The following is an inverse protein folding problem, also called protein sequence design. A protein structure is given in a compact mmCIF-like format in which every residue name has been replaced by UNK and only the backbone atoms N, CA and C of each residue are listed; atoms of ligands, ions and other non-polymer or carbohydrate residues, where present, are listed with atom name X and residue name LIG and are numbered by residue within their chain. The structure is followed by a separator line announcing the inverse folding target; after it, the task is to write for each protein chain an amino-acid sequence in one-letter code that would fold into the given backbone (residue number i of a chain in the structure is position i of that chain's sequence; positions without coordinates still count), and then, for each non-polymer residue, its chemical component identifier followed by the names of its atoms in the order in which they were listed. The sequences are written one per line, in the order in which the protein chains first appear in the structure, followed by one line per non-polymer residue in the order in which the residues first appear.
data_IF_541406303620
#
_entry.id   IF_541406303620
#
_cell.length_a   1.000
_cell.length_b   1.000
_cell.length_c   1.000
_cell.angle_alpha   90.00
_cell.angle_beta   90.00
_cell.angle_gamma   90.00
#
_symmetry.space_group_name_H-M   'P 1'
#
loop_
_entity.id
_entity.type
_entity.pdbx_description
1 polymer ?
#
# COMPACT_ATOMS: atom_id res chain seq x y z
N UNK A 1 18.10 32.06 -15.08
CA UNK A 1 17.93 31.51 -13.45
C UNK A 1 16.94 30.42 -13.95
N UNK A 2 18.17 28.88 -13.98
CA UNK A 2 17.65 28.03 -14.44
C UNK A 2 16.69 27.55 -13.08
N UNK A 3 15.55 26.63 -13.73
CA UNK A 3 13.98 26.06 -13.38
C UNK A 3 14.92 24.69 -13.17
N UNK A 4 15.18 23.78 -12.58
CA UNK A 4 15.51 22.72 -11.93
C UNK A 4 14.33 22.30 -11.70
N UNK A 5 13.30 21.43 -12.52
CA UNK A 5 12.53 20.39 -12.37
C UNK A 5 12.64 19.06 -11.27
N UNK A 6 12.40 19.49 -10.23
CA UNK A 6 12.64 18.29 -9.18
C UNK A 6 11.67 17.09 -9.43
N UNK A 7 12.02 15.92 -10.54
CA UNK A 7 11.47 14.72 -10.93
C UNK A 7 11.49 14.02 -9.29
N UNK A 8 9.75 14.30 -8.35
CA UNK A 8 10.00 13.39 -7.48
C UNK A 8 10.26 11.88 -8.07
N UNK A 9 11.15 11.21 -7.15
CA UNK A 9 11.78 9.79 -7.56
C UNK A 9 10.20 8.80 -7.79
N UNK A 10 9.96 8.15 -8.72
CA UNK A 10 9.07 7.22 -8.93
C UNK A 10 9.63 6.16 -7.80
N UNK A 11 8.58 6.08 -6.70
CA UNK A 11 9.00 4.92 -5.49
C UNK A 11 7.86 3.70 -5.94
N UNK A 12 8.52 2.53 -6.90
CA UNK A 12 7.47 1.91 -6.74
C UNK A 12 7.13 0.88 -5.83
N UNK A 13 6.04 0.65 -5.31
CA UNK A 13 5.35 -0.10 -4.43
C UNK A 13 5.39 -1.55 -4.86
N UNK A 14 6.52 -2.26 -3.97
CA UNK A 14 6.45 -3.49 -4.50
C UNK A 14 6.09 -4.27 -3.14
N UNK A 15 5.08 -4.24 -2.94
CA UNK A 15 4.40 -4.87 -1.97
C UNK A 15 2.94 -5.31 -2.19
N UNK A 16 2.36 -6.60 -1.79
CA UNK A 16 1.07 -6.78 -1.55
C UNK A 16 0.90 -7.06 -0.27
N UNK A 17 -0.99 -7.02 -0.39
CA UNK A 17 -1.50 -7.22 1.15
C UNK A 17 -2.64 -8.21 0.86
N UNK A 18 -2.37 -8.84 1.83
CA UNK A 18 -3.14 -10.50 1.68
C UNK A 18 -3.92 -10.41 3.15
N UNK A 19 -5.50 -10.79 2.76
CA UNK A 19 -6.07 -10.53 4.11
C UNK A 19 -6.17 -12.55 4.37
N UNK A 20 -6.27 -12.51 5.83
CA UNK A 20 -6.28 -13.95 6.40
C UNK A 20 -6.87 -14.10 8.04
N UNK A 21 -8.06 -15.50 7.29
CA UNK A 21 -8.30 -15.69 8.11
C UNK A 21 -7.93 -16.95 9.36
N UNK A 22 -7.34 -16.41 10.61
CA UNK A 22 -7.07 -16.94 11.20
C UNK A 22 -7.70 -17.62 12.24
N UNK A 23 -9.20 -17.06 13.21
CA UNK A 23 -9.88 -17.48 13.62
C UNK A 23 -10.97 -17.28 13.61
N UNK A 24 -12.30 -17.47 13.66
CA UNK A 24 -13.57 -17.04 13.89
C UNK A 24 -13.56 -15.49 13.49
N UNK A 25 -13.11 -14.96 14.57
CA UNK A 25 -12.83 -13.60 14.66
C UNK A 25 -11.69 -12.90 15.07
N UNK A 26 -10.30 -13.71 13.88
CA UNK A 26 -9.23 -13.34 14.51
C UNK A 26 -8.56 -13.46 12.62
N UNK A 27 -8.52 -12.04 12.11
CA UNK A 27 -8.40 -11.59 10.69
C UNK A 27 -7.22 -10.80 10.25
N UNK A 28 -6.07 -11.56 9.73
CA UNK A 28 -4.73 -10.96 10.00
C UNK A 28 -4.61 -10.09 8.47
N UNK A 29 -3.75 -9.01 8.32
CA UNK A 29 -3.42 -8.43 7.20
C UNK A 29 -1.89 -9.05 7.17
N UNK A 30 -1.04 -10.03 5.94
CA UNK A 30 -0.06 -9.57 5.76
C UNK A 30 0.44 -9.13 4.87
N UNK A 31 2.16 -7.90 4.63
CA UNK A 31 2.53 -7.48 3.70
C UNK A 31 3.73 -8.27 3.36
N UNK A 32 3.67 -8.42 2.02
CA UNK A 32 4.32 -9.82 1.15
C UNK A 32 5.20 -8.49 0.11
N UNK A 33 6.33 -8.63 0.40
CA UNK A 33 7.53 -7.64 -0.31
C UNK A 33 7.32 -8.38 -1.80
N UNK A 34 7.55 -7.87 -2.93
CA UNK A 34 7.85 -8.20 -3.94
C UNK A 34 9.17 -7.57 -4.69
N UNK A 35 10.03 -9.34 -4.93
CA UNK A 35 11.54 -8.97 -5.11
C UNK A 35 11.54 -8.64 -6.91
N UNK A 36 12.88 -7.73 -7.15
CA UNK A 36 13.11 -7.21 -8.12
C UNK A 36 12.73 -7.97 -9.55
N UNK A 37 12.72 -9.63 -9.55
CA UNK A 37 12.02 -10.45 -10.37
C UNK A 37 10.95 -10.34 -10.55
N UNK A 38 9.80 -9.67 -9.88
CA UNK A 38 8.43 -9.44 -9.52
C UNK A 38 7.91 -10.45 -9.34
N UNK A 39 8.27 -11.51 -8.23
CA UNK A 39 8.22 -12.68 -7.29
C UNK A 39 7.56 -12.52 -5.87
N UNK A 40 7.11 -12.49 -4.97
CA UNK A 40 6.37 -12.26 -4.40
C UNK A 40 8.16 -13.17 -3.24
N UNK A 41 8.21 -12.54 -2.37
CA UNK A 41 9.28 -13.07 -1.48
C UNK A 41 8.99 -13.68 -0.44
N UNK A 42 9.64 -14.73 0.14
CA UNK A 42 8.88 -16.50 0.84
C UNK A 42 8.20 -15.73 2.19
N UNK A 43 8.73 -14.27 2.78
CA UNK A 43 8.20 -14.44 4.03
C UNK A 43 7.55 -12.87 4.15
N UNK A 44 6.28 -12.88 4.50
CA UNK A 44 5.42 -11.81 4.63
C UNK A 44 5.16 -11.04 6.37
N UNK A 45 5.14 -10.21 6.29
CA UNK A 45 4.85 -9.64 8.16
C UNK A 45 3.39 -9.66 8.18
N UNK A 46 3.23 -10.22 9.29
CA UNK A 46 1.60 -9.37 9.62
C UNK A 46 1.59 -7.89 9.91
N UNK A 47 0.89 -7.12 9.10
CA UNK A 47 0.64 -5.36 9.54
C UNK A 47 -0.21 -4.87 10.18
N UNK A 48 -1.22 -5.79 10.11
CA UNK A 48 -2.27 -5.21 11.28
C UNK A 48 -3.76 -6.34 11.28
N UNK A 49 -3.95 -6.37 12.57
CA UNK A 49 -5.08 -7.16 13.06
C UNK A 49 -6.12 -6.88 13.18
N UNK A 50 -7.35 -7.48 12.45
CA UNK A 50 -8.95 -7.27 13.00
C UNK A 50 -9.63 -8.40 13.30
N UNK A 51 -11.04 -8.07 13.73
CA UNK A 51 -12.10 -9.04 14.25
C UNK A 51 -12.75 -9.38 13.03
N UNK A 52 -13.13 -8.78 12.55
CA UNK A 52 -14.11 -8.95 10.92
C UNK A 52 -12.98 -8.87 9.66
N UNK A 53 -13.63 -9.67 8.78
CA UNK A 53 -13.11 -8.86 7.92
C UNK A 53 -13.16 -8.00 6.94
N UNK A 54 -14.38 -7.29 7.20
CA UNK A 54 -14.98 -5.50 6.50
C UNK A 54 -13.57 -4.84 7.39
N UNK A 55 -13.16 -5.12 8.45
CA UNK A 55 -12.27 -3.93 9.13
C UNK A 55 -10.96 -4.00 8.48
N UNK A 56 -10.54 -5.79 8.69
CA UNK A 56 -9.20 -6.05 7.60
C UNK A 56 -9.03 -5.28 6.38
N UNK A 57 -10.45 -5.30 5.70
CA UNK A 57 -10.33 -4.85 3.82
C UNK A 57 -10.04 -3.40 4.46
N UNK A 58 -10.91 -2.29 4.84
CA UNK A 58 -11.23 -1.29 4.67
C UNK A 58 -9.44 -0.74 5.30
N UNK A 59 -8.77 -1.18 6.00
CA UNK A 59 -7.23 -1.03 6.35
C UNK A 59 -6.49 -1.15 4.95
N UNK A 60 -6.87 -1.84 3.95
CA UNK A 60 -6.12 -2.40 3.35
C UNK A 60 -6.80 -1.38 1.53
N UNK A 61 -7.92 -0.76 1.94
CA UNK A 61 -8.15 0.15 0.84
C UNK A 61 -7.42 1.84 1.58
N UNK A 62 -7.56 1.82 2.83
CA UNK A 62 -7.02 2.92 3.03
C UNK A 62 -5.32 3.12 3.09
N UNK A 63 -4.76 2.04 2.84
CA UNK A 63 -3.01 1.66 2.53
C UNK A 63 -3.08 2.57 0.87
N UNK A 64 -3.99 2.32 0.57
CA UNK A 64 -4.09 2.69 -1.23
C UNK A 64 -3.94 3.80 -1.40
N UNK A 65 -4.78 4.86 -0.26
CA UNK A 65 -5.08 6.66 -0.61
C UNK A 65 -3.90 6.63 -0.32
N UNK A 66 -3.17 6.55 0.97
CA UNK A 66 -2.66 7.29 1.61
C UNK A 66 -1.27 6.78 0.93
N UNK A 67 -0.89 6.33 -0.33
CA UNK A 67 -0.12 6.20 -1.24
C UNK A 67 -0.10 6.78 -2.39
N UNK A 68 -1.46 7.36 -2.81
CA UNK A 68 -1.75 8.19 -3.54
C UNK A 68 -1.40 9.32 -3.73
N UNK A 69 -0.28 10.35 -4.16
CA UNK A 69 -0.38 11.38 -3.99
C UNK A 69 -1.81 12.36 -4.48
N UNK A 70 -2.00 13.33 -3.28
CA UNK A 70 -3.09 13.73 -3.28
C UNK A 70 -3.12 14.91 -4.78
N UNK A 71 -4.14 15.00 -5.51
CA UNK A 71 -4.13 14.99 -6.99
C UNK A 71 -4.70 16.80 -6.83
N UNK A 72 -5.32 16.90 -5.87
CA UNK A 72 -5.36 18.41 -4.97
C UNK A 72 -4.78 19.58 -6.00
N UNK A 73 -3.67 19.86 -6.17
CA UNK A 73 -2.37 20.60 -6.33
C UNK A 73 -2.43 20.42 -8.13
N UNK A 74 -3.04 20.23 -8.95
CA UNK A 74 -3.56 20.50 -10.11
C UNK A 74 -4.06 21.19 -10.62
N UNK A 75 -4.83 22.31 -10.22
CA UNK A 75 -4.97 23.46 -10.85
C UNK A 75 -3.90 24.59 -11.57
N UNK A 76 -3.82 24.19 -12.68
CA UNK A 76 -3.29 25.18 -14.05
C UNK A 76 -3.51 26.18 -13.60
N UNK A 77 -3.27 27.36 -13.83
CA UNK A 77 -3.17 28.88 -13.64
C UNK A 77 -2.58 28.85 -14.83
N UNK A 78 -3.37 28.72 -16.01
CA UNK A 78 -3.12 29.21 -17.63
C UNK A 78 -3.40 30.96 -17.41
#
# INVERSE_FOLDING_TARGET
MSKVAHFRHFQTVRYNHAVECKAGNSWWVTRQEIGFDGKALPFGRVVFFARTAEEAEAWVESQQIENTPSVDSLALSA
#
